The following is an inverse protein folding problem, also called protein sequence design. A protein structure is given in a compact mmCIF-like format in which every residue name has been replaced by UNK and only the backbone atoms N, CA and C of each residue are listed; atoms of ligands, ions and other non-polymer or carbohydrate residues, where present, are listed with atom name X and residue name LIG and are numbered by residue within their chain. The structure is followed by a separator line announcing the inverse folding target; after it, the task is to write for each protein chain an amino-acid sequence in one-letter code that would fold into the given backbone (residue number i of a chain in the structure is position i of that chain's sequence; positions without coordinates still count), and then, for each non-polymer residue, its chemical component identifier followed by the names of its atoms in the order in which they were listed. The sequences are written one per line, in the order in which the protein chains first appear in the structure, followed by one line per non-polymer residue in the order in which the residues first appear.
data_IF_539038027113
#
_entry.id   IF_539038027113
#
_cell.length_a   1.000
_cell.length_b   1.000
_cell.length_c   1.000
_cell.angle_alpha   90.00
_cell.angle_beta   90.00
_cell.angle_gamma   90.00
#
_symmetry.space_group_name_H-M   'P 1'
#
loop_
_entity.id
_entity.type
_entity.pdbx_description
1 polymer ?
#
# COMPACT_ATOMS: atom_id res chain seq x y z
N UNK A 1 16.31 3.31 -16.78
CA UNK A 1 15.51 4.36 -15.57
C UNK A 1 13.93 3.56 -15.77
N UNK A 2 12.83 3.48 -15.43
CA UNK A 2 11.57 3.30 -15.18
C UNK A 2 10.98 3.16 -13.97
N UNK A 3 11.02 3.89 -12.90
CA UNK A 3 10.50 3.88 -11.75
C UNK A 3 8.77 3.30 -11.74
N UNK A 4 7.91 4.03 -12.74
CA UNK A 4 6.94 3.41 -12.62
C UNK A 4 6.35 1.96 -12.88
N UNK A 5 6.81 1.84 -13.63
CA UNK A 5 7.22 0.09 -13.86
C UNK A 5 7.30 -0.56 -13.00
N UNK A 6 8.36 -0.19 -12.14
CA UNK A 6 9.33 -0.94 -11.14
C UNK A 6 8.41 -0.68 -9.75
N UNK A 7 7.65 0.25 -9.71
CA UNK A 7 6.55 0.54 -8.65
C UNK A 7 5.41 -0.55 -9.11
N UNK A 8 5.04 -0.66 -10.12
CA UNK A 8 3.68 -1.09 -10.45
C UNK A 8 4.13 -2.58 -10.12
N UNK A 9 5.68 -3.15 -10.86
CA UNK A 9 5.87 -4.78 -10.39
C UNK A 9 6.00 -5.02 -8.91
N UNK A 10 6.48 -3.89 -8.36
CA UNK A 10 6.82 -3.94 -6.58
C UNK A 10 4.79 -4.31 -6.30
N UNK A 11 4.32 -3.36 -6.57
CA UNK A 11 2.86 -3.79 -6.04
C UNK A 11 2.20 -4.78 -5.99
N UNK A 12 2.16 -4.88 -7.46
CA UNK A 12 1.04 -5.96 -7.52
C UNK A 12 1.83 -7.50 -7.85
N UNK A 13 3.32 -7.46 -7.25
CA UNK A 13 3.26 -8.76 -7.86
C UNK A 13 4.64 -8.96 -6.88
N UNK A 14 5.79 -8.17 -5.92
CA UNK A 14 6.02 -8.19 -4.87
C UNK A 14 6.02 -7.83 -3.27
N UNK A 15 4.77 -7.08 -3.00
CA UNK A 15 4.62 -6.78 -2.38
C UNK A 15 4.43 -7.35 -1.15
N UNK A 16 4.99 -7.71 -0.09
CA UNK A 16 4.85 -8.26 1.13
C UNK A 16 3.76 -7.73 2.35
N UNK A 17 2.95 -9.04 3.26
CA UNK A 17 2.14 -8.65 3.88
C UNK A 17 2.73 -7.35 4.36
N UNK A 18 3.71 -7.44 4.94
CA UNK A 18 4.56 -6.72 6.39
C UNK A 18 4.60 -5.51 5.43
N UNK A 19 4.89 -5.14 4.11
CA UNK A 19 5.58 -4.04 3.35
C UNK A 19 3.98 -3.25 3.26
N UNK A 20 3.10 -4.42 2.81
CA UNK A 20 1.50 -3.35 2.60
C UNK A 20 1.40 -2.68 4.07
N UNK A 21 1.39 -3.27 5.23
CA UNK A 21 1.22 -2.91 6.46
C UNK A 21 1.97 -1.52 6.48
N UNK A 22 3.20 -1.83 6.20
CA UNK A 22 4.03 -0.47 6.13
C UNK A 22 3.02 0.09 5.11
N UNK A 23 3.44 0.12 4.38
CA UNK A 23 2.91 1.41 3.30
C UNK A 23 1.58 2.19 3.57
N UNK A 24 0.40 0.97 4.11
CA UNK A 24 -1.10 1.73 4.27
C UNK A 24 -0.48 2.47 5.37
N UNK A 25 0.20 2.09 7.02
CA UNK A 25 0.26 3.30 7.67
C UNK A 25 1.23 4.53 7.36
N UNK A 26 1.68 4.65 6.39
CA UNK A 26 2.16 5.90 5.58
C UNK A 26 1.30 6.18 5.43
N UNK A 27 0.02 5.78 4.36
CA UNK A 27 -1.35 6.39 4.10
C UNK A 27 -1.82 7.14 4.92
N UNK A 28 -1.93 6.01 6.15
CA UNK A 28 -2.80 6.85 7.42
C UNK A 28 -2.03 8.16 8.01
N UNK A 29 -1.03 8.20 7.86
CA UNK A 29 -0.35 9.01 8.60
C UNK A 29 -0.14 10.47 7.94
N UNK A 30 -0.01 10.43 6.17
CA UNK A 30 -0.41 10.82 5.26
C UNK A 30 -1.55 11.83 5.46
N UNK A 31 -2.37 10.82 5.55
CA UNK A 31 -3.97 11.33 5.33
C UNK A 31 -4.31 12.43 6.90
N UNK A 32 -3.65 11.88 7.94
CA UNK A 32 -4.08 13.08 9.35
C UNK A 32 -3.02 14.65 9.16
N UNK A 33 -1.96 14.24 8.46
CA UNK A 33 -0.93 14.91 8.48
C UNK A 33 -0.89 16.54 7.08
N UNK A 34 -1.70 15.69 6.01
CA UNK A 34 -1.45 16.96 4.99
C UNK A 34 -3.17 17.64 4.85
N UNK A 35 -2.64 18.60 3.82
CA UNK A 35 -4.05 19.04 3.65
C UNK A 35 -4.73 18.38 2.57
N UNK A 36 -5.84 18.41 2.57
CA UNK A 36 -6.84 17.85 1.46
C UNK A 36 -6.45 17.84 0.02
N UNK A 37 -5.96 19.20 -0.46
CA UNK A 37 -5.45 19.33 -1.82
C UNK A 37 -4.37 18.33 -2.40
N UNK A 38 -3.24 18.46 -1.08
CA UNK A 38 -2.04 18.17 -1.18
C UNK A 38 -2.19 16.70 -1.48
N UNK A 39 -2.88 15.65 -0.43
CA UNK A 39 -3.40 14.59 -0.03
C UNK A 39 -4.04 13.78 -1.13
N UNK A 40 -4.77 14.97 -1.89
CA UNK A 40 -5.48 14.08 -3.07
C UNK A 40 -4.75 14.68 -4.25
N UNK A 41 -3.64 15.32 -4.31
CA UNK A 41 -2.53 15.34 -5.80
C UNK A 41 -2.02 13.96 -5.59
N UNK A 42 -1.75 13.91 -4.03
CA UNK A 42 -0.45 12.71 -3.91
C UNK A 42 -1.22 11.32 -4.73
N UNK A 43 -2.80 10.91 -4.35
CA UNK A 43 -3.17 9.95 -4.59
C UNK A 43 -3.57 9.82 -6.02
N UNK A 44 -3.54 11.13 -6.46
CA UNK A 44 -3.82 11.32 -8.08
C UNK A 44 -2.49 10.16 -8.90
N UNK A 45 -1.52 11.03 -8.43
CA UNK A 45 -0.05 10.71 -8.72
C UNK A 45 0.25 9.38 -8.52
N UNK A 46 -0.12 8.94 -7.57
CA UNK A 46 0.75 7.72 -6.82
C UNK A 46 -0.79 6.92 -7.73
N UNK A 47 -1.64 6.89 -8.12
CA UNK A 47 -2.15 5.95 -8.78
C UNK A 47 -2.09 5.78 -10.25
N UNK A 48 -1.97 6.86 -10.59
CA UNK A 48 -1.54 7.37 -12.25
C UNK A 48 -0.37 6.56 -12.50
N UNK A 49 0.09 5.79 -11.68
CA UNK A 49 1.01 4.85 -12.05
C UNK A 49 1.27 3.49 -12.67
N UNK A 50 -0.55 3.08 -12.19
CA UNK A 50 -0.48 1.56 -12.29
C UNK A 50 -1.58 1.82 -13.38
N UNK A 51 -1.54 1.18 -14.14
CA UNK A 51 -2.49 0.50 -15.77
C UNK A 51 -3.84 0.19 -15.04
N UNK A 52 -3.96 -0.67 -13.91
CA UNK A 52 -4.96 -0.81 -13.41
C UNK A 52 -4.66 -0.33 -11.80
N UNK A 53 -5.31 0.28 -11.50
CA UNK A 53 -5.90 1.06 -10.58
C UNK A 53 -6.33 0.10 -9.09
N UNK A 54 -7.22 -0.35 -9.47
CA UNK A 54 -8.72 -1.07 -8.74
C UNK A 54 -7.27 -2.37 -8.07
N UNK A 55 -6.66 -2.94 -9.11
CA UNK A 55 -5.34 -3.87 -8.74
C UNK A 55 -4.84 -3.67 -7.71
N UNK A 56 -3.88 -2.53 -7.89
CA UNK A 56 -2.98 -1.74 -7.10
C UNK A 56 -3.87 -1.60 -5.63
N UNK A 57 -4.85 -0.90 -5.86
CA UNK A 57 -5.45 -0.98 -4.21
C UNK A 57 -5.79 -2.22 -3.49
N UNK A 58 -6.33 -2.88 -4.46
CA UNK A 58 -6.63 -4.55 -4.00
C UNK A 58 -5.23 -5.38 -3.68
N UNK A 59 -4.25 -5.33 -4.11
CA UNK A 59 -3.41 -5.94 -4.28
C UNK A 59 -2.78 -5.48 -2.32
N UNK A 60 -2.51 -3.97 -2.08
CA UNK A 60 -2.55 -3.27 -0.93
C UNK A 60 -3.70 -3.47 0.10
N UNK A 61 -4.97 -3.51 0.10
CA UNK A 61 -5.32 -4.03 1.20
C UNK A 61 -5.27 -5.42 1.11
N UNK A 62 -5.00 -6.30 0.01
CA UNK A 62 -5.10 -7.72 0.53
C UNK A 62 -3.70 -8.44 1.44
N UNK A 63 -2.50 -7.47 1.15
CA UNK A 63 -1.36 -7.80 1.86
C UNK A 63 -1.54 -7.36 3.03
N UNK A 64 -2.28 -5.91 3.40
CA UNK A 64 -2.39 -5.85 4.84
C UNK A 64 -3.49 -6.60 5.74
N UNK A 65 -4.82 -7.14 5.36
CA UNK A 65 -5.62 -8.43 5.62
C UNK A 65 -4.49 -9.71 6.34
N UNK A 66 -3.71 -9.96 5.18
CA UNK A 66 -2.99 -11.12 5.20
C UNK A 66 -1.77 -10.65 6.44
N UNK A 67 -0.87 -9.62 6.73
CA UNK A 67 -0.65 -9.14 8.17
C UNK A 67 -1.37 -9.53 8.94
N UNK A 68 -2.40 -9.33 9.59
CA UNK A 68 -3.43 -8.90 10.33
C UNK A 68 -3.80 -10.65 10.51
N UNK A 69 -3.56 -11.31 9.07
CA UNK A 69 -4.16 -12.94 9.43
C UNK A 69 -3.23 -13.40 10.32
N UNK A 70 -1.45 -13.04 10.02
CA UNK A 70 -0.76 -13.50 10.28
C UNK A 70 -0.03 -13.00 11.60
N UNK A 71 -0.41 -12.13 12.16
CA UNK A 71 -0.03 -11.39 13.37
C UNK A 71 -0.77 -12.07 14.38
N UNK A 72 -2.29 -12.52 14.29
CA UNK A 72 -2.88 -13.06 14.75
C UNK A 72 -2.93 -14.73 14.87
N UNK A 73 -2.35 -15.12 13.75
CA UNK A 73 -1.80 -16.84 14.06
C UNK A 73 -0.31 -16.70 14.83
N UNK A 74 0.12 -15.64 14.58
CA UNK A 74 1.52 -15.49 15.23
C UNK A 74 1.25 -14.82 17.22
N UNK A 75 0.01 -15.01 17.59
CA UNK A 75 -0.95 -14.65 19.12
C UNK A 75 -0.44 -15.69 19.54
N UNK A 76 0.43 -17.03 19.87
CA UNK A 76 0.50 -17.54 20.89
C UNK A 76 1.96 -17.40 21.20
N UNK A 77 2.25 -16.84 22.57
CA UNK A 77 3.43 -16.27 23.27
C UNK A 77 3.84 -15.19 22.73
N UNK A 78 3.99 -14.06 23.61
CA UNK A 78 4.52 -13.22 24.58
C UNK A 78 5.63 -13.73 25.15
#
# INVERSE_FOLDING_TARGET
NNFPRTLEALVLHVLSPVGAEVLTRKFDEMDEQTLEEDRNRFYEVFYSVFDDQSAAMNSILKGKELFTQQSHMKGVKF
#
